data_IF_326974166316
#
_entry.id   IF_326974166316
#
_cell.length_a   1.000
_cell.length_b   1.000
_cell.length_c   1.000
_cell.angle_alpha   90.00
_cell.angle_beta   90.00
_cell.angle_gamma   90.00
#
_symmetry.space_group_name_H-M   'P 1'
#
loop_
_entity.id
_entity.type
_entity.pdbx_description
1 polymer ?
#
# COMPACT_ATOMS: atom_id res chain seq x y z
N UNK A 1 24.75 -36.45 24.63
CA UNK A 1 24.46 -36.53 23.28
C UNK A 1 23.00 -36.68 23.68
N UNK A 2 23.12 -35.41 22.64
CA UNK A 2 21.80 -34.87 22.83
C UNK A 2 21.86 -32.92 22.26
N UNK A 3 22.75 -32.40 21.86
CA UNK A 3 22.41 -31.53 21.11
C UNK A 3 21.88 -31.01 19.61
N UNK A 4 20.58 -30.95 19.80
CA UNK A 4 19.88 -30.54 18.79
C UNK A 4 19.56 -29.16 18.26
N UNK A 5 20.12 -28.82 17.06
CA UNK A 5 19.74 -27.34 16.80
C UNK A 5 18.49 -26.87 16.72
N UNK A 6 18.92 -25.41 17.63
CA UNK A 6 17.57 -24.70 17.87
C UNK A 6 16.13 -24.89 16.72
N UNK A 7 15.44 -25.76 16.49
CA UNK A 7 14.72 -25.13 14.73
C UNK A 7 14.13 -23.85 15.31
N UNK A 8 14.62 -22.56 14.74
CA UNK A 8 14.14 -21.21 14.76
C UNK A 8 12.77 -20.92 13.68
N UNK A 9 11.73 -20.34 14.10
CA UNK A 9 10.94 -19.62 13.65
C UNK A 9 10.80 -18.01 14.23
N UNK A 10 12.37 -17.50 14.59
CA UNK A 10 11.68 -15.65 14.78
C UNK A 10 12.18 -15.25 13.85
N UNK A 11 12.06 -15.68 12.38
CA UNK A 11 12.10 -14.27 11.72
C UNK A 11 12.18 -12.48 12.54
N UNK A 12 13.60 -12.03 12.77
CA UNK A 12 13.78 -11.31 13.70
C UNK A 12 13.54 -10.11 14.26
N UNK A 13 12.39 -9.49 14.75
CA UNK A 13 11.98 -8.23 14.38
C UNK A 13 12.80 -7.03 13.75
N UNK A 14 13.99 -7.22 13.56
CA UNK A 14 14.91 -6.09 12.15
C UNK A 14 14.42 -6.72 11.17
N UNK A 15 14.12 -8.04 10.62
CA UNK A 15 13.45 -8.18 9.12
C UNK A 15 12.30 -8.09 8.91
N UNK A 16 11.38 -8.28 9.68
CA UNK A 16 9.88 -8.07 9.87
C UNK A 16 9.42 -6.46 10.04
N UNK A 17 10.20 -5.78 10.52
CA UNK A 17 10.28 -4.15 10.35
C UNK A 17 10.69 -3.85 9.02
N UNK A 18 12.04 -4.50 8.42
CA UNK A 18 12.35 -4.29 7.26
C UNK A 18 11.43 -4.23 6.18
N UNK A 19 10.77 -5.56 5.84
CA UNK A 19 9.44 -5.92 5.20
C UNK A 19 8.54 -4.98 4.96
N UNK A 20 7.97 -5.12 6.60
CA UNK A 20 6.58 -3.74 6.49
C UNK A 20 7.39 -2.09 6.13
N UNK A 21 8.76 -2.09 6.09
CA UNK A 21 8.87 -0.66 5.28
C UNK A 21 9.23 -0.58 4.20
N UNK A 22 9.67 -1.61 3.29
CA UNK A 22 9.24 -1.99 2.11
C UNK A 22 8.26 -2.54 1.78
N UNK A 23 7.35 -3.06 2.36
CA UNK A 23 5.89 -2.98 1.74
C UNK A 23 4.73 -1.70 1.68
N UNK A 24 5.25 -1.02 2.73
CA UNK A 24 4.74 -0.05 2.76
C UNK A 24 5.72 1.78 1.86
N UNK A 25 7.04 0.95 1.40
CA UNK A 25 7.57 1.97 0.23
C UNK A 25 6.65 1.88 -1.09
N UNK A 26 6.32 0.33 -1.47
CA UNK A 26 5.47 -0.19 -2.50
C UNK A 26 4.43 0.33 -2.49
N UNK A 27 3.65 0.37 -1.23
CA UNK A 27 2.25 0.79 -1.83
C UNK A 27 2.33 1.93 -2.14
N UNK A 28 2.92 3.01 -1.15
CA UNK A 28 2.83 4.49 -1.73
C UNK A 28 3.10 4.99 -3.04
N UNK A 29 4.49 4.09 -3.30
CA UNK A 29 4.45 4.33 -5.19
C UNK A 29 3.23 4.00 -6.01
N UNK A 30 2.84 2.37 -5.70
CA UNK A 30 1.40 2.14 -6.46
C UNK A 30 0.35 2.96 -5.88
N UNK A 31 0.04 3.76 -4.81
CA UNK A 31 -0.58 4.97 -5.07
C UNK A 31 -0.46 6.39 -5.77
N UNK A 32 0.81 6.66 -5.72
CA UNK A 32 1.14 7.74 -6.71
C UNK A 32 0.88 7.71 -8.20
N UNK A 33 0.86 6.54 -9.05
CA UNK A 33 0.55 6.11 -10.16
C UNK A 33 -1.03 5.89 -10.68
N UNK A 34 -1.80 6.06 -9.54
CA UNK A 34 -3.91 6.08 -9.42
C UNK A 34 -3.84 7.22 -10.50
N UNK A 35 -4.93 7.02 -11.37
CA UNK A 35 -5.57 7.97 -11.92
C UNK A 35 -6.52 9.17 -11.11
N UNK A 36 -6.08 10.30 -11.52
CA UNK A 36 -7.34 11.27 -10.92
C UNK A 36 -7.09 11.54 -9.59
N UNK A 37 -7.64 12.19 -9.07
CA UNK A 37 -7.88 12.62 -7.54
C UNK A 37 -7.60 10.95 -6.05
N UNK A 38 -7.42 10.03 -6.68
CA UNK A 38 -6.96 8.70 -6.14
C UNK A 38 -5.63 9.02 -5.13
N UNK A 39 -4.88 9.46 -5.93
CA UNK A 39 -3.94 9.54 -5.13
C UNK A 39 -3.63 10.78 -3.84
N UNK A 40 -4.12 11.60 -4.23
CA UNK A 40 -4.40 12.53 -3.21
C UNK A 40 -5.09 11.98 -1.76
N UNK A 41 -6.06 11.37 -2.30
CA UNK A 41 -7.08 10.87 -1.05
C UNK A 41 -6.55 9.33 -0.17
N UNK A 42 -6.10 8.20 -1.25
CA UNK A 42 -5.59 7.95 -0.25
C UNK A 42 -4.07 8.17 0.27
N UNK A 43 -3.16 9.14 -0.26
CA UNK A 43 -1.90 9.31 0.43
C UNK A 43 -2.49 10.09 1.62
N UNK A 44 -3.35 11.02 1.78
CA UNK A 44 -4.00 11.63 3.14
C UNK A 44 -4.09 10.60 3.98
N UNK A 45 -4.76 9.77 3.52
CA UNK A 45 -4.99 8.31 4.27
C UNK A 45 -3.89 7.30 4.92
N UNK A 46 -2.80 7.55 4.03
CA UNK A 46 -1.56 6.50 4.18
C UNK A 46 -1.00 7.73 5.08
N UNK A 47 -0.85 8.95 5.57
CA UNK A 47 -0.11 9.73 6.14
C UNK A 47 0.18 9.61 7.57
N UNK A 48 1.21 9.97 7.70
CA UNK A 48 1.72 9.60 9.21
C UNK A 48 1.17 11.07 9.84
N UNK A 49 0.23 11.86 9.14
CA UNK A 49 -0.62 12.98 9.78
C UNK A 49 -1.47 12.29 10.35
N UNK A 50 -2.29 12.32 11.66
CA UNK A 50 -3.51 11.50 12.13
C UNK A 50 -4.44 12.44 12.00
N UNK A 51 -4.45 13.00 10.96
CA UNK A 51 -5.86 13.59 10.42
C UNK A 51 -6.95 12.67 10.29
N UNK A 52 -8.01 13.65 11.17
CA UNK A 52 -9.32 12.77 11.05
C UNK A 52 -9.90 13.16 9.29
N UNK A 53 -11.21 12.59 9.47
CA UNK A 53 -11.92 12.52 8.36
C UNK A 53 -12.42 13.72 7.61
N UNK A 54 -12.88 14.58 8.61
CA UNK A 54 -12.94 16.03 8.54
C UNK A 54 -11.78 17.23 7.58
N UNK A 55 -10.56 17.04 8.73
CA UNK A 55 -9.40 17.72 7.48
C UNK A 55 -9.21 16.96 6.82
N UNK A 56 -9.27 15.72 6.29
CA UNK A 56 -8.66 15.01 4.56
C UNK A 56 -9.67 15.47 3.59
N UNK A 57 -11.53 16.13 4.42
CA UNK A 57 -12.23 16.13 3.17
C UNK A 57 -12.16 17.70 2.93
N UNK A 58 -11.57 18.76 4.22
CA UNK A 58 -11.24 20.50 3.90
C UNK A 58 -10.19 20.65 3.11
N UNK A 59 -9.10 19.29 3.39
CA UNK A 59 -8.51 20.06 2.56
C UNK A 59 -8.20 19.58 0.97
N UNK A 60 -8.83 18.03 0.63
CA UNK A 60 -9.44 18.20 -0.61
C UNK A 60 -10.67 18.75 -1.53
N UNK A 61 -10.98 19.40 -0.76
CA UNK A 61 -12.23 20.30 -1.10
C UNK A 61 -13.52 19.07 -1.40
N UNK A 62 -13.83 19.12 -0.73
CA UNK A 62 -14.75 17.63 -0.50
C UNK A 62 -15.10 17.59 0.46
N UNK A 63 -16.94 17.37 0.16
CA UNK A 63 -18.03 16.82 1.52
C UNK A 63 -17.31 15.69 1.93
N UNK A 64 -17.60 15.86 3.47
CA UNK A 64 -17.05 14.45 4.20
C UNK A 64 -17.85 13.21 4.47
N UNK A 65 -19.34 13.79 3.50
CA UNK A 65 -20.08 12.18 3.51
C UNK A 65 -19.81 11.59 2.24
N UNK A 66 -19.16 12.68 1.21
CA UNK A 66 -18.42 11.61 -0.29
C UNK A 66 -16.96 11.00 0.11
N UNK A 67 -16.72 10.88 1.13
CA UNK A 67 -14.93 10.29 1.67
C UNK A 67 -14.97 8.86 1.42
N UNK A 68 -16.44 8.06 1.83
CA UNK A 68 -16.79 6.80 1.71
C UNK A 68 -17.04 6.35 0.30
N UNK A 69 -17.72 6.76 -0.60
CA UNK A 69 -17.97 5.99 -1.82
C UNK A 69 -16.84 6.62 -2.64
N UNK A 70 -15.65 7.58 -2.27
CA UNK A 70 -14.69 7.97 -3.53
C UNK A 70 -13.47 6.93 -2.39
N UNK A 71 -13.70 7.08 -1.59
CA UNK A 71 -12.06 5.40 -0.88
C UNK A 71 -12.69 4.27 -1.74
N UNK A 72 -13.82 3.67 -1.38
CA UNK A 72 -14.11 2.71 -2.39
C UNK A 72 -13.66 2.41 -3.58
N UNK A 73 -14.11 3.26 -4.43
CA UNK A 73 -13.73 3.68 -6.00
C UNK A 73 -12.33 3.65 -6.27
N UNK A 74 -11.44 4.39 -4.93
CA UNK A 74 -9.65 4.70 -5.08
C UNK A 74 -9.77 2.99 -4.67
N UNK A 75 -9.43 2.35 -4.11
CA UNK A 75 -8.95 1.62 -3.58
C UNK A 75 -9.42 0.41 -4.59
N UNK A 76 -10.71 0.44 -4.97
CA UNK A 76 -11.22 -0.54 -5.93
C UNK A 76 -10.23 -0.05 -7.84
N UNK A 77 -9.76 1.30 -8.12
CA UNK A 77 -8.63 1.59 -8.64
C UNK A 77 -7.46 0.85 -8.93
N UNK A 78 -6.57 0.74 -7.20
CA UNK A 78 -5.76 0.50 -6.70
C UNK A 78 -5.71 -1.21 -6.42
N UNK A 79 -6.23 -1.71 -6.40
CA UNK A 79 -6.58 -3.35 -6.43
C UNK A 79 -6.68 -3.81 -8.11
N UNK A 80 -7.66 -3.40 -9.03
CA UNK A 80 -7.46 -3.53 -10.67
C UNK A 80 -5.85 -3.01 -10.88
N UNK A 81 -5.46 -2.48 -10.46
CA UNK A 81 -3.74 -1.96 -11.15
C UNK A 81 -2.85 -2.85 -10.65
N UNK A 82 -2.96 -2.88 -9.35
CA UNK A 82 -1.78 -4.39 -8.40
C UNK A 82 -2.28 -5.36 -9.17
N UNK A 83 -3.30 -6.10 -9.24
CA UNK A 83 -3.84 -7.32 -9.87
C UNK A 83 -3.61 -7.37 -10.93
N UNK A 84 -3.73 -6.24 -12.22
CA UNK A 84 -2.94 -6.47 -13.49
C UNK A 84 -1.74 -7.00 -13.76
N UNK A 85 -0.61 -5.65 -12.41
CA UNK A 85 0.49 -5.89 -12.22
C UNK A 85 1.38 -7.23 -12.05
N UNK A 86 0.45 -8.58 -11.06
CA UNK A 86 0.95 -9.56 -10.39
C UNK A 86 0.52 -10.57 -11.86
N UNK A 87 -0.67 -10.39 -12.33
CA UNK A 87 -1.07 -10.94 -13.41
C UNK A 87 -0.06 -11.30 -14.88
N UNK A 88 0.81 -10.07 -14.62
CA UNK A 88 1.57 -9.78 -16.18
C UNK A 88 3.73 -10.52 -15.56
N UNK A 89 3.47 -11.19 -14.85
CA UNK A 89 5.11 -11.78 -14.68
C UNK A 89 6.08 -11.68 -15.94
N UNK A 90 5.66 -12.49 -17.44
CA UNK A 90 5.94 -12.93 -18.06
C UNK A 90 6.73 -11.74 -19.09
N UNK A 91 7.23 -10.22 -19.19
CA UNK A 91 7.81 -9.49 -19.65
C UNK A 91 8.76 -9.50 -19.37
N UNK A 92 9.40 -10.21 -18.39
CA UNK A 92 10.94 -9.86 -17.73
C UNK A 92 12.02 -10.90 -18.15
N UNK A 93 11.44 -12.11 -18.98
CA UNK A 93 12.09 -13.33 -19.16
C UNK A 93 12.24 -13.11 -20.88
N UNK A 94 13.26 -12.62 -21.31
CA UNK A 94 13.38 -12.78 -22.62
C UNK A 94 15.24 -11.55 -22.66
N UNK A 95 15.92 -12.29 -22.33
CA UNK A 95 17.28 -12.06 -22.40
C UNK A 95 17.14 -13.38 -23.67
N UNK A 96 17.92 -12.77 -25.08
CA UNK A 96 18.43 -13.16 -25.66
C UNK A 96 19.75 -13.96 -26.17
#
# INVERSE_FOLDING_TARGET
MGDGPPSGPEARPAEQAVLAAETGRALRAAVRRLPGRCPLLLGALLSRADLTYREIAGELGMSQGSLGPVRSRCLGCLRRMLTAEIAAPELWGKER
#
